data_IF_526926250405
#
_entry.id   IF_526926250405
#
_cell.length_a   1.000
_cell.length_b   1.000
_cell.length_c   1.000
_cell.angle_alpha   90.00
_cell.angle_beta   90.00
_cell.angle_gamma   90.00
#
_symmetry.space_group_name_H-M   'P 1'
#
loop_
_entity.id
_entity.type
_entity.pdbx_description
1 polymer ?
#
# COMPACT_ATOMS: atom_id res chain seq x y z
N UNK A 1 -8.76 -19.45 -15.79
CA UNK A 1 -9.09 -19.04 -14.27
C UNK A 1 -8.03 -18.80 -13.45
N UNK A 2 -6.58 -18.34 -13.77
CA UNK A 2 -5.23 -18.45 -12.89
C UNK A 2 -5.44 -17.02 -12.37
N UNK A 3 -4.17 -17.02 -11.62
CA UNK A 3 -3.56 -15.58 -11.78
C UNK A 3 -2.48 -15.25 -12.09
N UNK A 4 -2.08 -14.12 -12.66
CA UNK A 4 -1.18 -13.47 -13.35
C UNK A 4 -0.29 -12.62 -12.31
N UNK A 5 0.87 -12.84 -12.67
CA UNK A 5 1.69 -11.89 -11.90
C UNK A 5 1.49 -10.66 -12.41
N UNK A 6 1.36 -9.13 -11.66
CA UNK A 6 1.42 -8.23 -12.53
C UNK A 6 2.72 -7.10 -11.56
N UNK A 7 3.32 -6.93 -10.81
CA UNK A 7 4.72 -6.66 -10.31
C UNK A 7 4.41 -4.90 -10.14
N UNK A 8 2.78 -4.20 -9.64
CA UNK A 8 2.46 -2.88 -10.35
C UNK A 8 2.81 -1.92 -8.82
N UNK A 9 2.65 -1.12 -8.68
CA UNK A 9 2.47 0.25 -7.54
C UNK A 9 0.49 0.47 -7.92
N UNK A 10 -0.35 0.40 -7.10
CA UNK A 10 -1.56 1.00 -7.13
C UNK A 10 -2.13 1.69 -5.75
N UNK A 11 -2.66 2.66 -5.91
CA UNK A 11 -3.43 3.55 -5.35
C UNK A 11 -4.91 3.76 -5.01
N UNK A 12 -5.54 3.09 -3.89
CA UNK A 12 -6.28 2.84 -3.64
C UNK A 12 -7.36 4.17 -3.41
N UNK A 13 -8.87 4.21 -4.60
CA UNK A 13 -9.15 5.34 -4.70
C UNK A 13 -10.64 5.16 -3.86
N UNK A 14 -11.02 4.10 -3.30
CA UNK A 14 -12.63 3.38 -2.70
C UNK A 14 -11.91 2.49 -1.68
N UNK A 15 -12.76 2.86 -0.52
CA UNK A 15 -12.70 1.85 0.73
C UNK A 15 -13.20 0.72 0.51
N UNK A 16 -12.38 0.34 0.91
CA UNK A 16 -12.89 -1.57 0.88
C UNK A 16 -12.37 -2.20 1.97
N UNK A 17 -13.82 -2.68 2.93
CA UNK A 17 -13.57 -3.65 3.72
C UNK A 17 -13.58 -4.95 3.70
N UNK A 18 -12.78 -5.64 4.25
CA UNK A 18 -12.58 -7.03 4.56
C UNK A 18 -13.40 -7.67 4.78
N UNK A 19 -14.27 -8.69 4.38
CA UNK A 19 -15.49 -9.40 4.64
C UNK A 19 -14.98 -11.15 4.76
N UNK A 20 -13.35 -11.55 4.76
CA UNK A 20 -13.34 -13.08 5.07
C UNK A 20 -11.46 -12.82 5.30
N UNK A 21 -10.75 -13.88 5.68
CA UNK A 21 -9.79 -14.06 6.25
C UNK A 21 -8.50 -13.66 5.02
N UNK A 22 -9.02 -14.12 4.02
CA UNK A 22 -7.93 -13.39 2.77
C UNK A 22 -8.19 -12.24 2.37
N UNK A 23 -8.88 -11.33 2.39
CA UNK A 23 -9.51 -10.14 2.16
C UNK A 23 -8.56 -8.92 2.93
N UNK A 24 -7.98 -8.41 1.79
CA UNK A 24 -7.16 -6.92 2.62
C UNK A 24 -7.99 -5.69 2.78
N UNK A 25 -8.38 -5.24 3.54
CA UNK A 25 -9.05 -3.74 4.40
C UNK A 25 -8.40 -3.00 3.51
N UNK A 26 -8.40 -1.85 2.47
CA UNK A 26 -7.95 -0.73 2.04
C UNK A 26 -9.13 0.37 1.93
N UNK A 27 -8.09 1.54 2.54
CA UNK A 27 -8.60 2.39 2.47
C UNK A 27 -8.10 3.59 1.52
N UNK A 28 -8.97 4.43 0.89
CA UNK A 28 -8.29 5.72 -0.28
C UNK A 28 -7.41 6.48 0.16
N UNK A 29 -6.68 5.87 -0.79
CA UNK A 29 -4.92 6.84 -0.65
C UNK A 29 -4.17 5.81 0.05
N UNK A 30 -4.63 4.52 0.25
CA UNK A 30 -3.72 3.64 0.79
C UNK A 30 -2.59 3.37 -0.78
N UNK A 31 -1.27 3.20 -0.70
CA UNK A 31 -0.54 2.76 -1.44
C UNK A 31 -0.17 0.77 -1.35
N UNK A 32 -0.35 0.43 -2.96
CA UNK A 32 -0.62 -1.19 -2.64
C UNK A 32 0.87 -1.42 -3.57
N UNK A 33 0.87 -2.51 -3.16
CA UNK A 33 1.81 -3.39 -4.27
C UNK A 33 0.62 -4.51 -4.71
N UNK A 34 0.48 -4.35 -6.16
CA UNK A 34 -0.18 -5.65 -6.66
C UNK A 34 1.00 -6.91 -7.60
N UNK A 35 0.82 -7.81 -6.48
CA UNK A 35 1.46 -9.16 -7.27
C UNK A 35 0.77 -9.87 -8.36
N UNK A 36 -0.46 -10.21 -7.60
CA UNK A 36 -0.68 -11.08 -8.85
C UNK A 36 -2.59 -10.44 -8.97
N UNK A 37 -2.81 -10.34 -10.07
CA UNK A 37 -3.97 -10.10 -10.89
C UNK A 37 -5.07 -11.37 -11.27
N UNK A 38 -6.14 -11.52 -11.07
CA UNK A 38 -7.12 -12.37 -11.32
C UNK A 38 -6.83 -12.44 -12.75
N UNK A 39 -7.06 -13.87 -13.43
CA UNK A 39 -7.92 -13.49 -15.10
C UNK A 39 -8.75 -12.78 -15.45
N UNK A 40 -9.89 -12.85 -14.62
CA UNK A 40 -11.11 -11.96 -14.83
C UNK A 40 -10.69 -10.56 -14.68
N UNK A 41 -9.71 -10.24 -14.14
CA UNK A 41 -9.78 -8.41 -13.98
C UNK A 41 -10.74 -8.27 -12.67
N UNK A 42 -11.57 -8.87 -11.96
CA UNK A 42 -12.31 -8.58 -10.95
C UNK A 42 -11.72 -8.45 -9.54
N UNK A 43 -10.26 -9.24 -9.27
CA UNK A 43 -9.79 -9.44 -7.98
C UNK A 43 -8.23 -9.07 -8.24
N UNK A 44 -7.41 -8.31 -7.80
CA UNK A 44 -6.07 -8.17 -7.19
C UNK A 44 -5.51 -8.88 -5.88
N UNK A 45 -4.43 -9.45 -5.76
CA UNK A 45 -3.75 -10.16 -4.95
C UNK A 45 -2.49 -9.14 -4.16
N UNK A 46 -2.30 -8.72 -3.02
CA UNK A 46 -0.91 -7.85 -3.04
C UNK A 46 -1.09 -7.59 -1.08
N UNK A 47 -0.46 -6.56 -0.90
CA UNK A 47 -0.24 -5.80 0.07
C UNK A 47 -0.17 -4.26 0.71
N UNK A 48 -0.69 -3.59 1.54
CA UNK A 48 0.17 -2.46 1.70
C UNK A 48 1.25 -1.96 1.89
N UNK A 49 1.86 -1.35 0.33
CA UNK A 49 3.33 -0.77 0.25
C UNK A 49 4.05 -0.69 1.60
N UNK A 50 3.64 0.33 2.32
CA UNK A 50 4.49 0.50 3.71
C UNK A 50 4.12 -0.92 5.06
N UNK A 51 3.27 -1.54 4.97
CA UNK A 51 3.10 -2.77 6.03
C UNK A 51 3.25 -3.66 5.00
N UNK A 52 4.03 -4.67 4.82
CA UNK A 52 3.77 -5.76 4.19
C UNK A 52 3.30 -7.34 4.38
N UNK A 53 3.27 -6.68 6.00
CA UNK A 53 2.52 -7.74 6.65
C UNK A 53 0.65 -7.95 6.67
N UNK A 54 0.62 -6.50 6.00
CA UNK A 54 -1.12 -6.40 5.63
C UNK A 54 -1.31 -6.95 4.52
N UNK A 55 -1.59 -8.36 4.47
CA UNK A 55 -1.73 -8.52 3.01
C UNK A 55 -3.11 -9.64 2.26
N UNK A 56 -3.29 -9.65 1.27
CA UNK A 56 -4.79 -10.07 0.84
C UNK A 56 -5.09 -10.09 -0.76
N UNK A 57 -6.18 -10.19 -0.58
CA UNK A 57 -7.13 -9.77 -2.40
C UNK A 57 -7.84 -8.98 -2.16
N UNK A 58 -8.03 -8.06 -2.85
CA UNK A 58 -9.01 -6.78 -2.87
C UNK A 58 -9.50 -6.48 -4.61
N UNK A 59 -10.54 -5.80 -4.85
CA UNK A 59 -11.14 -5.66 -6.24
C UNK A 59 -10.22 -4.73 -6.70
N UNK A 60 -10.18 -5.16 -7.87
CA UNK A 60 -9.09 -4.26 -9.00
C UNK A 60 -10.13 -2.65 -9.70
N UNK A 61 -11.49 -2.58 -9.28
CA UNK A 61 -12.04 -1.82 -9.38
C UNK A 61 -12.28 -0.45 -8.37
N UNK A 62 -11.46 -0.54 -7.12
CA UNK A 62 -11.61 -0.21 -6.07
C UNK A 62 -9.84 0.42 -6.20
N UNK A 63 -8.90 0.07 -7.22
CA UNK A 63 -7.61 0.69 -7.14
C UNK A 63 -7.42 1.67 -8.37
N UNK A 64 -6.39 2.24 -8.81
CA UNK A 64 -5.71 3.02 -10.13
C UNK A 64 -4.42 2.71 -9.96
N UNK A 65 -3.66 1.84 -11.05
CA UNK A 65 -2.83 1.89 -11.24
C UNK A 65 -1.51 3.03 -11.38
N UNK A 66 -0.89 3.26 -10.26
CA UNK A 66 0.38 4.51 -10.64
C UNK A 66 1.32 3.80 -11.96
N UNK A 67 2.02 5.02 -12.35
CA UNK A 67 3.09 4.46 -13.06
C UNK A 67 3.96 3.99 -11.89
N UNK A 68 4.98 3.25 -12.08
CA UNK A 68 5.97 3.02 -10.91
C UNK A 68 7.30 2.51 -12.07
N UNK A 69 8.29 2.97 -11.57
CA UNK A 69 10.02 2.74 -12.08
C UNK A 69 10.39 1.04 -11.31
N UNK A 70 10.52 -0.10 -11.72
CA UNK A 70 10.96 -1.01 -11.70
C UNK A 70 12.64 -0.96 -11.66
N UNK A 71 12.98 -0.37 -10.66
CA UNK A 71 14.82 -0.51 -10.74
C UNK A 71 15.49 -2.24 -10.09
N UNK A 72 15.86 -2.63 -11.03
CA UNK A 72 16.58 -4.15 -10.68
C UNK A 72 17.54 -3.83 -10.08
N UNK A 73 17.30 -4.00 -8.54
CA UNK A 73 18.82 -4.08 -7.62
C UNK A 73 19.22 -5.13 -7.53
N UNK A 74 20.24 -5.97 -8.22
CA UNK A 74 20.60 -6.71 -7.77
C UNK A 74 20.09 -8.07 -8.34
N UNK A 75 19.49 -9.19 -7.97
CA UNK A 75 18.89 -10.14 -8.39
C UNK A 75 17.11 -10.06 -7.99
N UNK A 76 17.51 -8.81 -7.12
CA UNK A 76 15.67 -8.45 -6.94
C UNK A 76 14.80 -7.13 -7.30
N UNK A 77 14.02 -7.24 -7.90
CA UNK A 77 13.17 -6.53 -8.82
C UNK A 77 12.42 -5.44 -7.88
N UNK A 78 12.63 -4.08 -7.52
CA UNK A 78 12.31 -3.14 -6.86
C UNK A 78 11.47 -2.49 -7.41
N UNK A 79 9.55 -2.42 -6.95
CA UNK A 79 9.19 -1.34 -7.72
C UNK A 79 8.83 -0.43 -6.72
N UNK A 80 8.96 1.07 -7.40
CA UNK A 80 9.12 2.28 -7.00
C UNK A 80 8.03 2.94 -7.55
N UNK A 81 7.12 3.90 -6.62
CA UNK A 81 6.38 4.70 -7.32
C UNK A 81 6.85 5.65 -8.06
N UNK A 82 6.88 6.20 -9.54
CA UNK A 82 7.40 6.81 -10.36
C UNK A 82 6.90 8.46 -10.08
N UNK A 83 6.33 8.76 -8.93
CA UNK A 83 6.92 10.41 -8.16
C UNK A 83 8.20 10.66 -8.39
N UNK A 84 7.99 12.07 -8.13
CA UNK A 84 9.63 12.88 -8.04
C UNK A 84 9.88 12.68 -6.31
N UNK A 85 11.09 12.49 -6.74
CA UNK A 85 12.18 11.38 -4.84
C UNK A 85 12.11 12.20 -4.44
N UNK A 86 11.81 13.90 -4.35
CA UNK A 86 11.24 13.99 -3.06
C UNK A 86 10.00 13.77 -2.67
N UNK A 87 9.80 13.45 -3.55
CA UNK A 87 7.52 13.71 -3.20
C UNK A 87 7.58 12.63 -1.94
N UNK A 88 8.23 11.65 -2.97
CA UNK A 88 8.28 10.20 -1.65
C UNK A 88 9.48 10.13 -0.52
N UNK A 89 10.34 10.80 -0.45
CA UNK A 89 10.83 11.19 0.91
C UNK A 89 9.96 12.20 1.81
N UNK A 90 9.46 13.24 1.36
CA UNK A 90 8.46 13.96 1.54
C UNK A 90 7.18 13.49 2.44
N UNK A 91 6.41 12.79 1.46
CA UNK A 91 5.83 11.63 2.23
C UNK A 91 5.99 10.46 3.38
N UNK A 92 6.94 9.97 3.14
CA UNK A 92 7.62 9.20 4.05
C UNK A 92 7.83 9.75 5.64
N UNK A 93 8.96 10.73 5.56
CA UNK A 93 9.22 11.66 6.64
C UNK A 93 7.79 12.33 7.13
N UNK A 94 6.66 12.39 6.82
CA UNK A 94 5.33 12.72 6.60
C UNK A 94 4.86 11.81 8.34
N UNK A 95 5.02 10.42 7.07
CA UNK A 95 4.16 9.54 8.12
C UNK A 95 5.22 9.15 9.68
N UNK A 96 6.36 9.45 9.67
CA UNK A 96 7.39 8.96 10.54
C UNK A 96 7.29 10.13 12.20
N UNK A 97 6.54 11.51 11.26
CA UNK A 97 6.88 12.43 12.09
C UNK A 97 5.46 12.01 12.52
N UNK A 98 3.85 11.55 11.37
CA UNK A 98 2.80 11.32 12.27
C UNK A 98 2.72 10.56 13.72
N UNK A 99 3.25 9.38 13.19
CA UNK A 99 3.58 8.33 14.37
C UNK A 99 4.56 8.91 15.52
N UNK A 100 5.84 9.90 15.84
CA UNK A 100 6.25 10.72 16.59
C UNK A 100 4.85 11.43 17.45
N UNK A 101 4.38 12.36 16.01
CA UNK A 101 3.49 13.21 16.90
C UNK A 101 2.03 12.79 17.88
N UNK A 102 1.87 11.22 17.68
CA UNK A 102 0.60 10.15 17.84
C UNK A 102 1.41 10.04 19.57
N UNK A 103 3.05 9.63 19.56
CA UNK A 103 3.27 8.90 20.42
C UNK A 103 3.43 10.42 21.87
N UNK A 104 3.95 11.30 21.29
CA UNK A 104 3.95 12.40 22.07
C UNK A 104 2.91 13.09 22.75
N UNK A 105 1.60 13.09 22.29
CA UNK A 105 0.46 13.59 21.99
C UNK A 105 -0.05 12.18 23.36
N UNK A 106 0.08 10.92 23.05
CA UNK A 106 -0.57 9.94 24.27
C UNK A 106 -0.01 10.28 25.32
N UNK A 107 1.88 10.25 25.19
CA UNK A 107 2.34 10.62 26.61
C UNK A 107 2.22 11.80 27.32
N UNK A 108 2.21 12.88 26.71
CA UNK A 108 1.70 14.26 27.10
C UNK A 108 0.38 13.65 28.21
N UNK A 109 -0.99 13.55 27.06
CA UNK A 109 -2.10 13.59 27.82
C UNK A 109 -2.10 12.90 29.14
N UNK A 110 -1.21 11.47 28.91
CA UNK A 110 -1.29 10.72 30.22
C UNK A 110 -0.44 11.33 31.47
N UNK A 111 0.57 12.22 31.21
CA UNK A 111 1.06 13.00 32.18
C UNK A 111 0.74 13.93 32.88
N UNK A 112 -0.58 14.23 32.37
CA UNK A 112 -1.27 15.70 32.70
C UNK A 112 -2.60 14.75 33.87
N UNK A 113 -2.41 13.75 34.26
CA UNK A 113 -3.44 12.61 35.32
C UNK A 113 -3.08 12.10 35.79
#
# INVERSE_FOLDING_TARGET
>A
MGWRPADKIAVALHNFKANGVHQLTVHIGDLLYVQEELDSGEWCRGYIFYEPSKRGIFPASYISIKESTSRNIGSERIVVPAGDELLVEATQGLREWRWKLRELYVVRLLRDY
#
